data_IF_621600858414
#
_entry.id   IF_621600858414
#
_cell.length_a   1.000
_cell.length_b   1.000
_cell.length_c   1.000
_cell.angle_alpha   90.00
_cell.angle_beta   90.00
_cell.angle_gamma   90.00
#
_symmetry.space_group_name_H-M   'P 1'
#
loop_
_entity.id
_entity.type
_entity.pdbx_description
1 polymer ?
#
# COMPACT_ATOMS: atom_id res chain seq x y z
N UNK A 1 1.21 -14.87 -31.98
CA UNK A 1 0.97 -13.86 -31.15
C UNK A 1 1.04 -14.46 -29.69
N UNK A 2 2.42 -13.67 -29.07
CA UNK A 2 2.68 -14.40 -27.39
C UNK A 2 2.27 -13.81 -26.75
N UNK A 3 1.47 -14.34 -26.21
CA UNK A 3 0.69 -14.00 -24.74
C UNK A 3 1.82 -13.65 -24.11
N UNK A 4 1.64 -12.16 -23.94
CA UNK A 4 2.28 -11.67 -22.89
C UNK A 4 2.20 -11.70 -20.97
N UNK A 5 2.72 -12.43 -20.75
CA UNK A 5 3.13 -12.86 -18.89
C UNK A 5 3.24 -12.09 -18.65
N UNK A 6 2.02 -11.44 -17.58
CA UNK A 6 2.99 -10.34 -16.48
C UNK A 6 2.77 -11.04 -15.16
N UNK A 7 4.40 -11.21 -14.66
CA UNK A 7 4.68 -11.57 -13.94
C UNK A 7 4.77 -10.30 -12.73
N UNK A 8 4.28 -10.37 -11.45
CA UNK A 8 4.69 -9.25 -10.64
C UNK A 8 4.55 -9.81 -9.25
N UNK A 9 5.54 -8.68 -8.04
CA UNK A 9 5.58 -9.02 -6.80
C UNK A 9 4.08 -9.62 -6.20
N UNK A 10 4.89 -10.68 -4.86
CA UNK A 10 3.61 -10.48 -3.77
C UNK A 10 3.93 -10.66 -2.89
N UNK A 11 3.65 -9.96 -0.80
CA UNK A 11 4.03 -10.50 0.16
C UNK A 11 3.19 -10.91 0.52
N UNK A 12 3.38 -12.24 0.98
CA UNK A 12 2.86 -12.71 2.47
C UNK A 12 3.39 -12.64 3.76
N UNK A 13 2.09 -11.96 4.48
CA UNK A 13 2.54 -12.01 5.90
C UNK A 13 2.22 -13.21 6.61
N UNK A 14 3.10 -14.24 7.06
CA UNK A 14 2.83 -15.86 7.95
C UNK A 14 2.46 -15.19 9.08
N UNK A 15 1.54 -15.02 9.45
CA UNK A 15 1.42 -14.66 11.08
C UNK A 15 1.15 -15.64 12.18
N UNK A 16 1.99 -14.73 13.16
CA UNK A 16 1.41 -14.87 14.75
C UNK A 16 0.91 -14.18 15.29
N UNK A 17 1.19 -12.78 15.36
CA UNK A 17 0.03 -11.49 16.10
C UNK A 17 0.07 -10.34 15.07
N UNK A 18 -1.26 -9.67 15.41
CA UNK A 18 -1.51 -9.24 14.86
C UNK A 18 -1.39 -8.00 15.07
N UNK A 19 -0.12 -6.96 14.22
CA UNK A 19 0.79 -5.81 14.47
C UNK A 19 1.04 -4.52 13.42
N UNK A 20 1.00 -3.07 14.43
CA UNK A 20 1.53 -1.95 13.63
C UNK A 20 2.75 -2.24 12.57
N UNK A 21 3.61 -2.83 12.61
CA UNK A 21 4.68 -3.14 11.85
C UNK A 21 4.23 -3.86 10.36
N UNK A 22 3.20 -4.87 10.98
CA UNK A 22 2.86 -5.10 9.75
C UNK A 22 2.42 -3.99 8.44
N UNK A 23 1.58 -2.88 9.10
CA UNK A 23 0.74 -1.63 8.66
C UNK A 23 1.79 -0.82 7.70
N UNK A 24 3.18 -0.92 8.46
CA UNK A 24 4.13 0.25 8.04
C UNK A 24 4.96 -0.26 6.74
N UNK A 25 4.87 -1.75 6.34
CA UNK A 25 5.39 -2.46 5.61
C UNK A 25 4.34 -2.59 4.42
N UNK A 26 2.98 -2.69 4.62
CA UNK A 26 2.10 -2.94 3.77
C UNK A 26 1.52 -1.36 2.91
N UNK A 27 2.47 -0.17 3.78
CA UNK A 27 1.71 1.16 2.90
C UNK A 27 3.17 1.39 2.48
N UNK A 28 4.65 0.63 3.09
CA UNK A 28 5.63 1.08 2.14
C UNK A 28 5.42 0.56 0.51
N UNK A 29 4.92 -0.73 0.41
CA UNK A 29 4.41 -2.10 -0.72
C UNK A 29 3.87 -1.52 -1.85
N UNK A 30 2.74 -1.06 -1.05
CA UNK A 30 1.79 -0.34 -1.47
C UNK A 30 2.66 1.01 -2.73
N UNK A 31 3.02 1.88 -1.62
CA UNK A 31 4.03 3.21 -2.72
C UNK A 31 4.54 2.43 -3.69
N UNK A 32 5.60 1.80 -2.97
CA UNK A 32 6.51 1.39 -4.51
C UNK A 32 5.72 0.66 -5.32
N UNK A 33 4.85 -0.21 -5.50
CA UNK A 33 4.11 -0.28 -6.63
C UNK A 33 3.15 0.73 -7.33
N UNK A 34 3.04 1.63 -6.36
CA UNK A 34 1.87 2.78 -7.29
C UNK A 34 3.03 3.56 -8.12
N UNK A 35 4.14 4.09 -7.71
CA UNK A 35 5.51 4.63 -8.04
C UNK A 35 5.90 4.04 -9.53
N UNK A 36 5.88 2.79 -9.57
CA UNK A 36 6.21 1.75 -10.54
C UNK A 36 4.71 1.64 -11.45
N UNK A 37 4.15 1.80 -11.37
CA UNK A 37 2.60 1.89 -12.15
C UNK A 37 2.65 3.51 -12.50
N UNK A 38 2.63 4.04 -11.78
CA UNK A 38 2.36 5.72 -12.48
C UNK A 38 1.19 5.93 -11.31
N UNK A 39 0.60 5.60 -10.54
CA UNK A 39 -0.62 5.16 -9.74
C UNK A 39 -0.86 6.91 -8.81
N UNK A 40 -1.55 7.57 -8.68
CA UNK A 40 -1.71 9.01 -7.86
C UNK A 40 -2.85 8.78 -6.97
N UNK A 41 -3.41 8.47 -7.26
CA UNK A 41 -4.91 7.66 -6.42
C UNK A 41 -4.87 6.68 -5.60
N UNK A 42 -4.94 6.91 -3.78
CA UNK A 42 -4.85 5.55 -2.91
C UNK A 42 -6.13 5.87 -2.25
N UNK A 43 -6.61 5.06 -1.69
CA UNK A 43 -7.51 4.36 -0.47
C UNK A 43 -7.21 3.87 0.22
N UNK A 44 -7.31 4.44 1.51
CA UNK A 44 -6.64 3.46 3.29
C UNK A 44 -7.76 3.54 3.81
N UNK A 45 -8.46 2.35 4.16
CA UNK A 45 -9.33 1.96 4.90
C UNK A 45 -9.06 2.36 6.35
N UNK A 46 -9.24 3.20 7.58
CA UNK A 46 -8.81 3.56 8.58
C UNK A 46 -9.73 3.97 9.75
N UNK A 47 -10.12 3.15 10.71
CA UNK A 47 -11.36 3.74 11.59
C UNK A 47 -10.86 4.63 12.88
N UNK A 48 -9.91 3.99 13.47
CA UNK A 48 -9.23 5.11 14.43
C UNK A 48 -8.68 6.17 13.90
N UNK A 49 -7.84 6.23 12.58
CA UNK A 49 -7.32 7.22 12.09
C UNK A 49 -5.54 7.11 12.35
N UNK A 50 -5.44 5.86 12.95
CA UNK A 50 -3.74 5.78 12.99
C UNK A 50 -2.96 5.30 11.46
N UNK A 51 -3.61 4.51 10.95
CA UNK A 51 -3.29 3.81 9.59
C UNK A 51 -3.41 5.30 8.94
N UNK A 52 -4.04 6.35 8.74
CA UNK A 52 -4.17 7.22 7.95
C UNK A 52 -3.27 8.15 8.35
N UNK A 53 -3.01 8.83 9.58
CA UNK A 53 -2.05 9.31 9.50
C UNK A 53 -1.06 9.01 9.38
N UNK A 54 -0.27 7.66 9.15
CA UNK A 54 0.80 7.13 8.87
C UNK A 54 1.18 7.08 7.25
N UNK A 55 -0.62 6.97 6.85
CA UNK A 55 -0.56 7.21 4.96
C UNK A 55 -0.22 8.30 4.68
N UNK A 56 -0.40 9.92 5.40
CA UNK A 56 -1.14 10.82 5.08
C UNK A 56 0.85 11.18 4.58
N UNK A 57 1.80 10.76 5.24
CA UNK A 57 2.97 10.67 5.35
C UNK A 57 3.67 9.98 4.29
N UNK A 58 3.08 8.76 4.24
CA UNK A 58 4.16 7.54 3.01
C UNK A 58 3.48 7.85 1.63
N UNK A 59 2.53 8.73 1.27
CA UNK A 59 1.79 8.75 0.33
C UNK A 59 1.98 10.78 -0.13
N UNK A 60 2.50 11.23 0.62
CA UNK A 60 2.35 12.89 0.16
C UNK A 60 2.91 13.20 -1.21
N UNK A 61 2.11 14.18 -1.46
CA UNK A 61 1.78 14.58 -2.82
C UNK A 61 0.98 13.47 -4.01
N UNK A 62 0.63 12.64 -3.44
CA UNK A 62 -0.70 11.62 -3.67
C UNK A 62 -1.78 12.08 -3.50
N UNK A 63 -2.61 12.25 -4.47
CA UNK A 63 -4.49 11.38 -3.88
C UNK A 63 -4.71 10.96 -3.26
N UNK A 64 -4.75 10.99 -1.55
CA UNK A 64 -5.31 10.33 -0.80
C UNK A 64 -6.91 10.48 -0.11
N UNK A 65 -6.84 9.02 -0.15
CA UNK A 65 -8.88 9.58 0.51
C UNK A 65 -8.22 8.25 1.21
N UNK A 66 -9.37 8.39 2.75
CA UNK A 66 -9.26 7.66 3.63
C UNK A 66 -11.24 7.07 3.90
N UNK A 67 -11.00 6.13 4.21
CA UNK A 67 -12.88 5.59 4.23
C UNK A 67 -12.98 5.14 5.83
#
# INVERSE_FOLDING_TARGET
MIDEHITTDSTYFIKQERGVKETDETLRLAKKRADELGIKSIVVASIRGETALKASHVFEGYNLVIV
#
